data_IF_369182732128
#
_entry.id   IF_369182732128
#
_cell.length_a   1.000
_cell.length_b   1.000
_cell.length_c   1.000
_cell.angle_alpha   90.00
_cell.angle_beta   90.00
_cell.angle_gamma   90.00
#
_symmetry.space_group_name_H-M   'P 1'
#
loop_
_entity.id
_entity.type
_entity.pdbx_description
1 polymer ?
#
# COMPACT_ATOMS: atom_id res chain seq x y z
N UNK A 1 -21.32 -4.67 -4.83
CA UNK A 1 -21.73 -4.44 -6.05
C UNK A 1 -20.49 -4.64 -7.39
N UNK A 2 -20.05 -5.98 -7.70
CA UNK A 2 -18.69 -5.71 -8.30
C UNK A 2 -19.29 -5.59 -9.80
N UNK A 3 -20.58 -6.07 -9.96
CA UNK A 3 -20.84 -6.34 -11.38
C UNK A 3 -21.94 -4.80 -12.22
N UNK A 4 -22.01 -3.85 -10.88
CA UNK A 4 -23.13 -3.06 -11.36
C UNK A 4 -22.05 -1.85 -12.60
N UNK A 5 -20.95 -1.82 -12.59
CA UNK A 5 -20.10 -1.41 -13.36
C UNK A 5 -19.94 -1.82 -14.93
N UNK A 6 -20.29 -2.95 -14.82
CA UNK A 6 -20.20 -3.88 -15.98
C UNK A 6 -21.35 -3.52 -17.24
N UNK A 7 -22.61 -3.79 -16.09
CA UNK A 7 -23.73 -3.49 -16.73
C UNK A 7 -23.58 -2.00 -17.35
N UNK A 8 -23.38 -1.37 -15.86
CA UNK A 8 -23.05 0.31 -16.50
C UNK A 8 -22.53 0.49 -18.51
N UNK A 9 -21.37 -0.10 -17.96
CA UNK A 9 -20.84 -0.34 -19.21
C UNK A 9 -21.08 -1.01 -21.01
N UNK A 10 -21.78 -2.08 -20.59
CA UNK A 10 -23.17 -2.72 -21.78
C UNK A 10 -23.88 -1.29 -22.02
N UNK A 11 -24.24 -1.57 -21.42
CA UNK A 11 -25.59 -0.57 -21.35
C UNK A 11 -25.18 1.25 -21.85
N UNK A 12 -23.67 1.60 -21.61
CA UNK A 12 -22.97 2.55 -22.91
C UNK A 12 -22.80 2.28 -23.80
N UNK A 13 -22.46 1.01 -23.92
CA UNK A 13 -21.66 0.56 -25.66
C UNK A 13 -23.39 0.62 -26.72
N UNK A 14 -24.27 -0.02 -25.78
CA UNK A 14 -25.44 -0.02 -26.99
C UNK A 14 -25.90 0.86 -27.17
N UNK A 15 -26.05 2.62 -25.82
CA UNK A 15 -26.71 3.62 -25.59
C UNK A 15 -25.85 4.45 -27.07
N UNK A 16 -24.64 4.02 -26.98
CA UNK A 16 -23.69 4.56 -28.14
C UNK A 16 -23.78 3.94 -29.68
N UNK A 17 -24.16 3.16 -29.88
CA UNK A 17 -24.46 2.63 -31.17
C UNK A 17 -25.84 3.09 -31.50
N UNK A 18 -27.03 3.01 -30.56
CA UNK A 18 -28.07 3.44 -30.87
C UNK A 18 -28.19 5.03 -31.41
N UNK A 19 -26.93 5.69 -30.40
CA UNK A 19 -27.55 7.39 -30.44
C UNK A 19 -26.66 7.22 -32.12
N UNK A 20 -25.29 6.57 -32.00
CA UNK A 20 -24.68 7.09 -33.28
C UNK A 20 -25.37 6.82 -34.71
N UNK A 21 -26.61 5.63 -34.64
CA UNK A 21 -27.35 5.09 -35.98
C UNK A 21 -28.36 6.14 -36.27
N UNK A 22 -28.72 6.74 -35.42
CA UNK A 22 -29.89 7.55 -35.00
C UNK A 22 -29.83 8.96 -35.16
N UNK A 23 -28.77 9.70 -35.17
CA UNK A 23 -28.17 10.82 -35.47
C UNK A 23 -26.73 11.35 -36.49
N UNK A 24 -27.72 10.85 -37.50
CA UNK A 24 -27.11 10.86 -38.74
C UNK A 24 -27.47 12.08 -39.72
N UNK A 25 -28.09 13.40 -38.89
CA UNK A 25 -28.71 14.29 -39.31
C UNK A 25 -27.29 14.97 -40.02
N UNK A 26 -27.03 15.66 -41.27
CA UNK A 26 -26.23 16.08 -42.19
C UNK A 26 -26.49 17.49 -41.41
N UNK A 27 -24.91 18.07 -41.30
CA UNK A 27 -25.00 19.35 -40.55
C UNK A 27 -23.78 20.04 -41.79
N UNK A 28 -24.51 21.09 -42.43
CA UNK A 28 -23.29 21.65 -43.69
C UNK A 28 -22.86 22.59 -42.74
N UNK A 29 -21.58 22.17 -42.78
CA UNK A 29 -19.93 23.16 -41.84
C UNK A 29 -19.39 23.80 -43.20
N UNK A 30 -19.62 24.89 -43.06
CA UNK A 30 -19.16 25.73 -44.06
C UNK A 30 -17.88 26.56 -43.89
N UNK A 31 -16.85 26.45 -44.34
CA UNK A 31 -15.30 27.24 -43.79
C UNK A 31 -14.61 27.18 -44.60
N UNK A 32 -14.48 28.86 -44.11
CA UNK A 32 -14.08 30.22 -44.93
C UNK A 32 -12.86 30.56 -44.69
N UNK A 33 -12.13 30.24 -45.08
CA UNK A 33 -9.96 30.82 -44.74
C UNK A 33 -10.61 32.07 -45.48
N UNK A 34 -10.74 33.16 -45.20
CA UNK A 34 -10.73 34.78 -45.80
C UNK A 34 -9.33 35.25 -46.11
N UNK A 35 -7.97 34.48 -45.73
CA UNK A 35 -6.86 34.96 -46.31
C UNK A 35 -6.68 34.09 -47.57
N UNK A 36 -6.91 33.32 -47.71
CA UNK A 36 -6.77 32.35 -48.91
C UNK A 36 -7.79 32.06 -50.27
N UNK A 37 -9.34 33.32 -49.94
CA UNK A 37 -10.41 32.72 -50.27
C UNK A 37 -10.54 31.68 -50.52
N UNK A 38 -10.69 30.32 -49.87
CA UNK A 38 -11.09 28.95 -49.71
C UNK A 38 -11.93 28.77 -49.37
N UNK A 39 -13.16 28.26 -49.49
CA UNK A 39 -14.34 28.28 -48.95
C UNK A 39 -14.58 26.79 -49.36
N UNK A 40 -14.83 25.40 -48.20
CA UNK A 40 -14.98 24.39 -48.11
C UNK A 40 -16.40 24.26 -47.65
N UNK A 41 -17.48 23.45 -47.98
CA UNK A 41 -18.47 23.10 -47.34
C UNK A 41 -18.58 21.05 -47.11
N UNK A 42 -18.41 21.10 -46.04
CA UNK A 42 -18.56 19.47 -45.68
C UNK A 42 -20.04 19.26 -45.09
N UNK A 43 -20.52 18.47 -45.64
CA UNK A 43 -21.86 17.91 -44.95
C UNK A 43 -21.52 16.53 -44.81
N UNK A 44 -21.46 16.31 -43.50
CA UNK A 44 -21.23 15.59 -42.77
C UNK A 44 -22.30 15.28 -41.30
N UNK A 45 -22.34 14.14 -40.99
CA UNK A 45 -23.12 14.07 -39.45
C UNK A 45 -21.91 14.58 -38.30
N UNK A 46 -21.99 15.78 -38.05
CA UNK A 46 -20.70 16.16 -36.91
C UNK A 46 -20.63 15.51 -35.37
N UNK A 47 -22.14 14.92 -35.23
CA UNK A 47 -22.40 14.93 -33.95
C UNK A 47 -21.61 13.51 -33.90
N UNK A 48 -21.41 12.00 -34.62
CA UNK A 48 -21.34 11.01 -35.07
C UNK A 48 -19.52 10.83 -33.99
N UNK A 49 -18.84 11.72 -34.99
CA UNK A 49 -17.15 11.75 -34.95
C UNK A 49 -17.15 12.21 -33.23
N UNK A 50 -18.00 13.83 -32.93
CA UNK A 50 -17.68 14.04 -31.55
C UNK A 50 -18.00 12.98 -30.21
N UNK A 51 -19.37 12.62 -30.81
CA UNK A 51 -19.78 11.66 -29.18
C UNK A 51 -18.90 10.46 -29.66
N UNK A 52 -18.29 9.79 -30.63
CA UNK A 52 -17.15 8.75 -30.50
C UNK A 52 -15.90 9.14 -29.83
N UNK A 53 -15.40 10.31 -30.10
CA UNK A 53 -13.94 11.03 -29.53
C UNK A 53 -14.42 10.88 -27.95
N UNK A 54 -15.44 11.19 -27.78
CA UNK A 54 -15.83 11.45 -26.07
C UNK A 54 -16.06 10.32 -25.09
N UNK A 55 -16.74 9.24 -26.27
CA UNK A 55 -17.40 8.30 -25.81
C UNK A 55 -15.63 7.44 -25.58
N UNK A 56 -14.85 7.48 -26.58
CA UNK A 56 -13.76 6.79 -25.94
C UNK A 56 -12.74 7.27 -25.18
N UNK A 57 -13.06 8.72 -24.88
CA UNK A 57 -12.39 9.46 -23.74
C UNK A 57 -12.85 8.77 -22.21
N UNK A 58 -14.16 8.75 -22.37
CA UNK A 58 -14.22 8.85 -20.68
C UNK A 58 -13.90 7.09 -20.44
N UNK A 59 -14.13 6.28 -21.75
CA UNK A 59 -13.67 4.55 -21.76
C UNK A 59 -12.02 4.60 -21.30
N UNK A 60 -11.19 5.42 -21.71
CA UNK A 60 -9.80 5.43 -21.69
C UNK A 60 -9.65 6.03 -20.09
N UNK A 61 -10.49 7.30 -19.87
CA UNK A 61 -10.69 7.35 -18.35
C UNK A 61 -10.30 6.92 -17.20
N UNK A 62 -11.88 5.47 -17.80
CA UNK A 62 -12.26 4.62 -16.84
C UNK A 62 -11.37 3.32 -16.90
N UNK A 63 -10.99 2.72 -18.07
CA UNK A 63 -10.39 1.42 -18.23
C UNK A 63 -8.65 2.19 -17.18
N UNK A 64 -8.03 3.48 -17.58
CA UNK A 64 -7.14 4.07 -16.74
C UNK A 64 -7.07 3.87 -14.94
N UNK A 65 -8.62 4.00 -14.80
CA UNK A 65 -8.76 4.13 -13.44
C UNK A 65 -8.48 2.63 -12.81
N UNK A 66 -8.97 1.81 -13.58
CA UNK A 66 -9.09 0.60 -12.64
C UNK A 66 -7.48 -0.32 -13.02
N UNK A 67 -6.98 0.12 -14.27
CA UNK A 67 -5.78 -0.66 -13.96
C UNK A 67 -4.64 0.34 -12.63
N UNK A 68 -5.08 1.38 -12.62
CA UNK A 68 -4.33 2.19 -11.74
C UNK A 68 -4.45 1.69 -10.41
N UNK A 69 -5.77 1.88 -9.91
CA UNK A 69 -6.33 1.12 -8.60
C UNK A 69 -6.05 0.22 -8.46
N UNK A 70 -5.96 -1.07 -9.34
CA UNK A 70 -5.66 -2.79 -9.14
C UNK A 70 -4.22 -2.42 -8.62
N UNK A 71 -3.17 -2.23 -9.52
CA UNK A 71 -1.85 -1.70 -9.09
C UNK A 71 -1.55 -1.00 -7.54
N UNK A 72 -2.59 -0.32 -7.69
CA UNK A 72 -2.15 0.33 -6.44
C UNK A 72 -3.42 -0.58 -4.85
N UNK A 73 -3.58 -1.54 -4.75
CA UNK A 73 -3.90 -2.52 -4.11
C UNK A 73 -3.34 -3.28 -4.31
N UNK A 74 -2.67 -3.87 -5.40
CA UNK A 74 -1.61 -4.81 -5.23
C UNK A 74 0.23 -4.15 -4.47
N UNK A 75 0.13 -3.04 -4.26
CA UNK A 75 1.36 -2.64 -3.73
C UNK A 75 0.66 -2.54 -2.28
N UNK A 76 -0.57 -2.24 -1.53
CA UNK A 76 -1.12 -1.97 -1.05
C UNK A 76 -0.69 -3.20 0.05
N UNK A 77 -1.26 -4.39 -1.14
CA UNK A 77 -1.54 -5.57 -0.29
C UNK A 77 0.16 -6.52 -0.05
N UNK A 78 1.17 -5.87 -0.60
CA UNK A 78 2.20 -5.99 -0.08
C UNK A 78 2.99 -5.59 1.06
N UNK A 79 2.79 -4.04 1.33
CA UNK A 79 3.13 -3.50 2.19
C UNK A 79 2.08 -4.10 2.89
N UNK A 80 0.79 -4.45 3.15
CA UNK A 80 0.40 -4.53 4.62
C UNK A 80 0.88 -6.06 4.76
N UNK A 81 1.47 -7.18 4.16
CA UNK A 81 2.10 -7.82 4.54
C UNK A 81 3.65 -7.91 4.89
N UNK A 82 3.95 -6.91 4.55
CA UNK A 82 5.34 -6.67 5.07
C UNK A 82 5.10 -6.01 6.48
N UNK A 83 4.10 -5.32 6.92
CA UNK A 83 3.96 -4.74 7.85
C UNK A 83 3.94 -5.81 9.16
N UNK A 84 2.86 -6.70 8.52
CA UNK A 84 2.53 -7.97 9.26
C UNK A 84 3.81 -8.78 9.64
N UNK A 85 4.82 -9.02 8.81
CA UNK A 85 6.04 -9.60 8.51
C UNK A 85 6.89 -8.77 10.06
N UNK A 86 6.83 -7.65 9.80
CA UNK A 86 7.96 -6.92 10.43
C UNK A 86 6.86 -7.22 12.09
N UNK A 87 6.19 -6.74 12.05
CA UNK A 87 5.27 -6.55 13.13
C UNK A 87 5.87 -7.81 14.09
N UNK A 88 5.67 -9.39 13.63
CA UNK A 88 6.34 -10.52 14.20
C UNK A 88 7.86 -10.80 14.31
N UNK A 89 8.71 -10.41 13.58
CA UNK A 89 9.80 -9.90 14.05
C UNK A 89 10.04 -9.12 15.53
N UNK A 90 9.12 -8.09 15.37
CA UNK A 90 9.69 -7.14 16.33
C UNK A 90 8.96 -7.66 17.84
N UNK A 91 7.64 -8.70 17.88
CA UNK A 91 7.47 -9.48 18.44
C UNK A 91 8.37 -11.08 19.45
N UNK A 92 8.88 -11.27 18.45
CA UNK A 92 9.92 -12.27 18.50
C UNK A 92 11.33 -11.57 19.25
N UNK A 93 11.82 -10.55 18.75
CA UNK A 93 12.82 -9.75 19.10
C UNK A 93 12.63 -9.34 20.91
N UNK A 94 11.64 -8.58 21.11
CA UNK A 94 11.08 -8.76 22.40
C UNK A 94 10.78 -9.54 23.06
N UNK A 95 10.55 -11.13 23.32
CA UNK A 95 10.28 -12.22 23.58
C UNK A 95 11.73 -12.37 23.83
N UNK A 96 12.52 -12.69 22.80
CA UNK A 96 14.63 -12.73 22.75
C UNK A 96 15.13 -12.00 24.47
N UNK A 97 14.86 -10.53 24.43
CA UNK A 97 15.06 -9.64 25.07
C UNK A 97 14.69 -10.00 26.47
N UNK A 98 13.11 -10.45 26.74
CA UNK A 98 12.47 -10.53 27.83
C UNK A 98 13.39 -11.99 28.31
N UNK A 99 13.80 -12.90 27.30
CA UNK A 99 14.70 -13.93 28.30
C UNK A 99 15.99 -13.70 28.48
N UNK A 100 16.68 -12.72 27.77
CA UNK A 100 17.90 -12.34 28.14
C UNK A 100 17.84 -12.23 29.43
N UNK A 101 16.82 -10.99 30.02
CA UNK A 101 16.89 -10.78 31.26
C UNK A 101 16.64 -11.10 32.24
N UNK A 102 15.66 -12.40 32.43
CA UNK A 102 15.14 -13.15 33.27
C UNK A 102 17.09 -14.07 33.16
N UNK A 103 17.18 -14.98 32.11
CA UNK A 103 18.98 -15.38 32.45
C UNK A 103 19.80 -14.04 33.20
N UNK A 104 19.80 -13.16 33.04
CA UNK A 104 20.76 -11.62 33.50
C UNK A 104 20.32 -11.73 35.10
N UNK A 105 19.00 -11.45 35.24
CA UNK A 105 18.88 -11.74 36.73
C UNK A 105 19.24 -13.16 37.61
N UNK A 106 19.29 -14.03 36.67
CA UNK A 106 19.53 -15.80 37.34
C UNK A 106 21.16 -15.60 37.84
N UNK A 107 21.89 -14.98 36.28
CA UNK A 107 23.21 -15.02 37.15
C UNK A 107 23.73 -13.60 37.87
N UNK A 108 23.13 -12.72 37.72
CA UNK A 108 23.13 -11.55 38.81
C UNK A 108 23.35 -12.70 40.41
N UNK A 109 22.23 -13.23 40.71
CA UNK A 109 21.89 -13.93 42.04
C UNK A 109 22.97 -14.82 41.80
N UNK A 110 23.19 -15.54 41.01
CA UNK A 110 24.33 -16.47 41.64
C UNK A 110 25.65 -16.03 41.94
N UNK A 111 25.98 -14.98 41.09
CA UNK A 111 27.42 -14.16 41.49
C UNK A 111 27.36 -13.74 42.93
N UNK A 112 25.97 -12.93 43.13
CA UNK A 112 25.68 -12.70 44.53
C UNK A 112 25.77 -14.06 45.59
N UNK A 113 25.49 -14.82 45.56
CA UNK A 113 25.20 -15.93 46.15
C UNK A 113 27.27 -16.37 46.72
N UNK A 114 27.74 -16.17 45.03
CA UNK A 114 29.38 -16.78 45.03
C UNK A 114 30.06 -15.89 45.87
N UNK A 115 29.68 -14.23 45.42
CA UNK A 115 30.60 -13.42 46.65
C UNK A 115 30.09 -13.45 47.82
N UNK A 116 28.64 -14.00 48.40
CA UNK A 116 28.79 -14.05 49.72
C UNK A 116 29.43 -15.47 50.27
N UNK A 117 29.48 -16.51 49.27
CA UNK A 117 30.28 -17.79 49.99
C UNK A 117 31.91 -17.21 50.21
N UNK A 118 32.12 -16.26 49.33
CA UNK A 118 33.58 -15.55 49.36
C UNK A 118 34.04 -15.03 50.55
N UNK A 119 32.78 -14.17 50.93
CA UNK A 119 33.36 -13.40 51.67
C UNK A 119 33.06 -14.01 53.15
N UNK A 120 32.46 -15.47 53.27
CA UNK A 120 32.11 -15.89 54.56
C UNK A 120 33.25 -16.74 54.45
N UNK A 121 33.82 -17.42 53.76
CA UNK A 121 35.04 -17.96 53.52
C UNK A 121 36.06 -17.32 53.98
N UNK A 122 36.11 -15.79 53.63
CA UNK A 122 37.72 -14.97 53.76
C UNK A 122 37.07 -14.31 55.40
N UNK A 123 36.00 -14.68 55.87
CA UNK A 123 35.84 -13.48 57.27
C UNK A 123 36.27 -15.37 58.19
N UNK A 124 35.83 -16.31 57.59
CA UNK A 124 36.40 -17.88 58.54
C UNK A 124 37.96 -17.72 58.44
N UNK A 125 38.80 -17.55 57.32
CA UNK A 125 40.44 -17.43 57.55
C UNK A 125 40.63 -16.17 57.95
N UNK A 126 40.07 -15.24 57.89
CA UNK A 126 40.76 -13.67 59.13
C UNK A 126 40.53 -13.59 60.73
N UNK A 127 40.66 -15.15 61.18
CA UNK A 127 40.32 -14.90 63.00
C UNK A 127 42.07 -15.11 63.77
N UNK A 128 42.43 -14.37 63.99
CA UNK A 128 43.51 -13.96 65.11
C UNK A 128 43.54 -15.14 65.76
N UNK A 129 45.00 -15.45 66.24
CA UNK A 129 45.07 -16.61 67.59
C UNK A 129 44.64 -15.50 68.57
N UNK A 130 43.70 -15.89 69.27
CA UNK A 130 43.52 -15.05 70.63
C UNK A 130 44.56 -15.28 71.70
N UNK A 131 45.23 -13.94 72.28
CA UNK A 131 45.92 -14.06 72.50
C UNK A 131 45.59 -14.48 73.90
N UNK A 132 46.38 -15.76 74.87
CA UNK A 132 46.31 -15.80 76.12
C UNK A 132 47.30 -14.77 77.10
N UNK A 133 46.68 -14.03 78.15
CA UNK A 133 47.55 -13.47 79.15
C UNK A 133 47.37 -13.98 80.12
N UNK A 134 48.48 -14.15 80.65
CA UNK A 134 49.57 -14.38 81.79
C UNK A 134 50.78 -14.88 82.05
#
# INVERSE_FOLDING_TARGET
MRYLWLILFVGFIFFSIDFATQNTSEVTLLYTIDWLNFTVRSTRPVFVPLFFTLAWGILFCVVYFFLHHSVLLGQLRMQSAETRRLKRLVLLERDKVSNLELRNEELQQITERVQLQLESQTTLLSSPPEATPS
#
